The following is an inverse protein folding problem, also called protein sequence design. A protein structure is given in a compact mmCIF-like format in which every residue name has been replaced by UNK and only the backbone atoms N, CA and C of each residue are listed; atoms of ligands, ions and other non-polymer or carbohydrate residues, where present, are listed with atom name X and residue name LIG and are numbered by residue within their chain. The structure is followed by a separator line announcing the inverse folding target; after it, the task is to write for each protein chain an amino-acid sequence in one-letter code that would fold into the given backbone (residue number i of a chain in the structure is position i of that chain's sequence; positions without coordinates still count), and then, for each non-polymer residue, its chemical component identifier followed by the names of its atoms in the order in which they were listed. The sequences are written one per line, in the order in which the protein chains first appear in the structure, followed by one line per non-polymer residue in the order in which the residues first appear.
data_IF_105844178756
#
_entry.id   IF_105844178756
#
_cell.length_a   1.000
_cell.length_b   1.000
_cell.length_c   1.000
_cell.angle_alpha   90.00
_cell.angle_beta   90.00
_cell.angle_gamma   90.00
#
_symmetry.space_group_name_H-M   'P 1'
#
loop_
_entity.id
_entity.type
_entity.pdbx_description
1 polymer ?
#
# COMPACT_ATOMS: atom_id res chain seq x y z
N UNK A 1 -17.06 1.29 -5.77
CA UNK A 1 -15.04 1.14 -5.86
C UNK A 1 -14.48 1.11 -7.79
N UNK A 2 -13.81 1.67 -8.16
CA UNK A 2 -12.64 1.97 -8.99
C UNK A 2 -12.42 0.43 -9.51
N UNK A 3 -11.50 0.22 -8.75
CA UNK A 3 -11.20 -1.05 -8.63
C UNK A 3 -9.16 -0.94 -8.87
N UNK A 4 -9.00 0.82 -8.69
CA UNK A 4 -7.75 0.92 -8.91
C UNK A 4 -6.91 0.07 -7.84
N UNK A 5 -5.69 0.37 -8.01
CA UNK A 5 -4.84 0.41 -7.11
C UNK A 5 -4.34 2.34 -6.27
N UNK A 6 -3.74 1.81 -4.92
CA UNK A 6 -3.04 3.01 -4.22
C UNK A 6 -1.53 3.09 -3.90
N UNK A 7 -1.47 3.96 -3.59
CA UNK A 7 -0.18 5.17 -2.74
C UNK A 7 0.00 5.39 -1.53
N UNK A 8 0.72 5.13 -0.67
CA UNK A 8 0.53 5.58 0.30
C UNK A 8 2.59 5.83 0.64
N UNK A 9 2.86 7.10 1.48
CA UNK A 9 3.90 7.04 1.79
C UNK A 9 4.29 8.57 2.74
N UNK A 10 5.00 8.62 3.43
CA UNK A 10 5.66 10.21 3.39
C UNK A 10 6.09 11.15 2.87
N UNK A 11 5.94 10.81 1.38
CA UNK A 11 6.25 11.69 0.15
C UNK A 11 4.90 12.24 0.06
N UNK A 12 3.76 11.54 0.39
CA UNK A 12 2.31 12.30 -0.43
C UNK A 12 2.01 12.27 1.18
N UNK A 13 1.93 12.00 2.58
CA UNK A 13 1.01 12.13 3.66
C UNK A 13 1.91 11.99 4.85
N UNK A 14 2.07 12.79 5.63
CA UNK A 14 2.61 12.60 6.55
C UNK A 14 2.42 12.41 8.31
N UNK A 15 0.85 12.56 8.08
CA UNK A 15 -0.05 12.45 9.45
C UNK A 15 -0.80 10.89 9.20
N UNK A 16 -0.95 10.42 10.15
CA UNK A 16 -1.96 8.96 10.35
C UNK A 16 -3.99 10.11 10.22
N UNK A 17 -4.79 9.00 10.07
CA UNK A 17 -6.30 9.54 10.26
C UNK A 17 -6.60 10.43 11.94
N UNK A 18 -5.76 9.59 12.73
CA UNK A 18 -5.77 10.59 14.25
C UNK A 18 -5.16 11.90 14.33
N UNK A 19 -4.80 12.09 13.35
CA UNK A 19 -4.26 13.39 13.13
C UNK A 19 -2.64 13.71 14.06
N UNK A 20 -2.28 12.59 14.02
CA UNK A 20 -0.67 12.48 14.79
C UNK A 20 0.60 12.27 13.21
N UNK A 21 1.11 12.53 13.75
CA UNK A 21 2.30 12.82 12.92
C UNK A 21 2.42 10.75 12.37
N UNK A 22 3.17 10.36 11.28
CA UNK A 22 3.46 8.98 11.12
C UNK A 22 4.92 8.59 11.61
N UNK A 23 4.95 7.83 12.47
CA UNK A 23 6.82 7.85 12.76
C UNK A 23 6.99 6.88 11.69
N UNK A 24 6.84 6.41 10.97
CA UNK A 24 7.68 5.70 9.88
C UNK A 24 6.43 5.62 8.08
N UNK A 25 6.87 5.17 7.09
CA UNK A 25 6.07 4.94 6.33
C UNK A 25 5.13 3.51 6.42
N UNK A 26 5.93 2.76 7.18
CA UNK A 26 5.22 1.46 7.62
C UNK A 26 3.67 1.58 7.83
N UNK A 27 3.72 2.80 9.09
CA UNK A 27 2.36 3.41 9.98
C UNK A 27 1.31 3.60 8.78
N UNK A 28 2.04 4.55 8.02
CA UNK A 28 0.86 4.84 6.66
C UNK A 28 0.62 3.35 5.81
N UNK A 29 1.05 2.60 5.67
CA UNK A 29 1.54 1.04 4.79
C UNK A 29 -0.04 0.66 5.70
N UNK A 30 0.39 0.31 7.35
CA UNK A 30 -0.71 -0.59 8.06
C UNK A 30 -2.02 0.30 7.83
N UNK A 31 -2.22 1.53 7.73
CA UNK A 31 -3.64 2.15 7.84
C UNK A 31 -4.06 1.83 6.24
N UNK A 32 -3.40 1.58 5.41
CA UNK A 32 -3.57 1.61 3.68
C UNK A 32 -4.19 0.32 3.51
N UNK A 33 -3.30 -0.95 4.29
CA UNK A 33 -3.63 -2.29 4.72
C UNK A 33 -5.00 -2.36 5.06
N UNK A 34 -5.61 -1.83 6.09
CA UNK A 34 -6.70 -2.11 6.95
C UNK A 34 -7.43 -1.29 5.98
N UNK A 35 -7.71 -0.10 4.95
CA UNK A 35 -8.71 0.26 4.72
C UNK A 35 -8.95 -1.04 3.68
N UNK A 36 -7.85 -1.65 2.79
CA UNK A 36 -7.83 -2.24 1.68
C UNK A 36 -8.57 -3.43 2.37
N UNK A 37 -8.47 -4.21 3.30
CA UNK A 37 -9.18 -5.09 4.05
C UNK A 37 -10.46 -4.75 3.86
N UNK A 38 -11.12 -3.69 4.67
CA UNK A 38 -12.14 -3.29 4.74
C UNK A 38 -13.15 -3.24 4.06
N UNK A 39 -12.55 -2.83 2.72
CA UNK A 39 -13.10 -2.86 1.35
C UNK A 39 -13.07 -4.48 0.41
N UNK A 40 -12.74 -5.70 1.49
CA UNK A 40 -13.16 -6.87 0.74
C UNK A 40 -12.16 -7.31 -0.03
N UNK A 41 -10.97 -6.57 -0.44
CA UNK A 41 -9.79 -6.67 -1.15
C UNK A 41 -8.32 -7.00 0.22
N UNK A 42 -7.30 -7.81 -0.47
CA UNK A 42 -5.57 -7.50 -0.08
C UNK A 42 -4.95 -7.24 -0.24
N UNK A 43 -3.57 -6.38 0.15
CA UNK A 43 -2.49 -6.33 -0.86
C UNK A 43 -2.00 -7.02 -1.55
N UNK A 44 -1.64 -6.94 -2.78
CA UNK A 44 -0.54 -7.67 -3.77
C UNK A 44 0.47 -8.18 -3.07
N UNK A 45 1.25 -9.93 -2.83
CA UNK A 45 2.69 -9.92 -2.64
C UNK A 45 3.23 -9.06 -3.89
N UNK A 46 4.66 -9.22 -3.75
CA UNK A 46 5.74 -8.86 -4.48
C UNK A 46 5.54 -9.43 -6.24
N UNK A 47 5.22 -10.93 -6.05
CA UNK A 47 5.24 -11.76 -6.75
C UNK A 47 4.14 -11.24 -7.44
N UNK A 48 3.37 -11.05 -7.04
CA UNK A 48 1.87 -10.63 -7.78
C UNK A 48 1.69 -9.27 -8.23
N UNK A 49 2.38 -8.73 -7.83
CA UNK A 49 2.72 -7.28 -8.13
C UNK A 49 3.30 -6.80 -9.68
N UNK A 50 4.47 -8.15 -9.94
CA UNK A 50 5.57 -8.01 -10.57
C UNK A 50 4.52 -8.64 -12.02
N UNK A 51 3.54 -9.58 -11.01
CA UNK A 51 3.16 -10.65 -12.52
C UNK A 51 1.70 -9.40 -12.99
N UNK A 52 1.32 -8.66 -12.44
CA UNK A 52 0.14 -7.49 -13.11
C UNK A 52 0.57 -6.09 -13.05
N UNK A 53 2.15 -5.93 -13.18
CA UNK A 53 2.44 -4.80 -13.76
C UNK A 53 3.62 -5.43 -15.28
N UNK A 54 3.56 -6.57 -15.33
CA UNK A 54 4.76 -7.00 -16.14
C UNK A 54 6.06 -6.94 -15.96
N UNK A 55 6.73 -7.07 -14.60
CA UNK A 55 7.77 -6.62 -14.71
C UNK A 55 8.37 -8.23 -14.05
N UNK A 56 9.69 -8.25 -14.90
CA UNK A 56 10.27 -9.56 -14.67
C UNK A 56 10.61 -9.84 -13.36
N UNK A 57 10.75 -10.83 -12.65
CA UNK A 57 11.68 -11.71 -11.83
C UNK A 57 12.93 -11.16 -11.10
N UNK A 58 13.13 -10.92 -9.93
CA UNK A 58 14.48 -10.26 -9.88
C UNK A 58 15.77 -11.45 -10.49
N UNK A 59 16.65 -11.00 -11.18
CA UNK A 59 18.06 -12.05 -11.61
C UNK A 59 18.70 -12.67 -10.00
N UNK A 60 19.00 -13.97 -9.98
CA UNK A 60 19.69 -14.38 -9.05
C UNK A 60 20.94 -13.81 -8.47
#
# INVERSE_FOLDING_TARGET
DLGGSIRVGLEDNLYLPSGEMAGSNGDLVAVARQMTEAAGRRPATVAEARGLLGIPAPAA
#
